data_IF_740647745309
#
_entry.id   IF_740647745309
#
_cell.length_a   1.000
_cell.length_b   1.000
_cell.length_c   1.000
_cell.angle_alpha   90.00
_cell.angle_beta   90.00
_cell.angle_gamma   90.00
#
_symmetry.space_group_name_H-M   'P 1'
#
loop_
_entity.id
_entity.type
_entity.pdbx_description
1 polymer ?
#
# COMPACT_ATOMS: atom_id res chain seq x y z
N UNK A 1 -34.33 10.73 9.25
CA UNK A 1 -33.76 9.80 9.37
C UNK A 1 -32.53 10.35 8.68
N UNK A 2 -31.45 10.91 9.77
CA UNK A 2 -29.87 11.19 9.07
C UNK A 2 -29.21 9.79 9.21
N UNK A 3 -29.10 9.69 7.82
CA UNK A 3 -28.24 8.43 7.51
C UNK A 3 -26.57 8.94 8.09
N UNK A 4 -26.20 8.47 9.16
CA UNK A 4 -24.92 8.72 9.66
C UNK A 4 -23.86 8.03 9.37
N UNK A 5 -23.68 8.89 7.96
CA UNK A 5 -22.05 8.19 7.34
C UNK A 5 -20.97 9.09 7.62
N UNK A 6 -20.70 8.32 8.64
CA UNK A 6 -18.92 8.83 9.14
C UNK A 6 -18.79 7.93 10.43
N UNK A 7 -17.44 7.01 10.47
CA UNK A 7 -16.15 7.59 10.82
C UNK A 7 -15.10 7.44 9.77
N UNK A 8 -15.13 8.09 9.02
CA UNK A 8 -13.61 7.89 8.10
C UNK A 8 -12.38 8.62 9.04
N UNK A 9 -11.77 7.10 9.34
CA UNK A 9 -11.00 7.30 10.24
C UNK A 9 -9.17 7.19 9.81
N UNK A 10 -8.49 7.78 10.76
CA UNK A 10 -7.00 7.73 10.95
C UNK A 10 -6.70 7.13 12.26
N UNK A 11 -6.01 5.66 11.93
CA UNK A 11 -5.42 4.89 12.43
C UNK A 11 -3.99 4.89 12.85
N UNK A 12 -3.97 5.35 14.43
CA UNK A 12 -2.36 5.67 14.63
C UNK A 12 -1.63 4.59 15.30
N UNK A 13 -0.48 4.23 14.97
CA UNK A 13 0.19 3.44 15.77
C UNK A 13 1.73 4.87 16.51
N UNK A 14 2.06 4.72 17.69
CA UNK A 14 2.92 5.82 18.01
C UNK A 14 4.22 5.06 17.90
N UNK A 15 4.91 5.03 17.01
CA UNK A 15 6.43 4.92 16.82
C UNK A 15 7.63 5.39 17.96
N UNK A 16 7.54 3.74 18.71
CA UNK A 16 8.95 3.95 19.34
C UNK A 16 8.05 3.53 20.95
N UNK A 17 6.70 3.67 20.88
CA UNK A 17 5.78 3.84 22.34
C UNK A 17 4.80 2.46 22.43
N UNK A 18 5.39 1.08 21.90
CA UNK A 18 5.06 -0.14 21.96
C UNK A 18 4.28 -0.28 23.30
N UNK A 19 4.39 -0.04 24.28
CA UNK A 19 3.52 -0.03 25.45
C UNK A 19 1.57 0.86 24.64
N UNK A 20 1.02 1.81 24.60
CA UNK A 20 0.59 2.23 24.06
C UNK A 20 -0.75 1.45 23.12
N UNK A 21 -2.13 0.91 23.06
CA UNK A 21 -2.80 0.74 22.04
C UNK A 21 -2.94 1.85 21.05
N UNK A 22 -2.71 1.33 19.75
CA UNK A 22 -3.69 2.18 18.52
C UNK A 22 -4.27 2.81 18.93
N UNK A 23 -4.68 4.24 18.41
CA UNK A 23 -5.82 5.23 18.42
C UNK A 23 -6.55 5.53 17.26
N UNK A 24 -7.32 5.93 17.56
CA UNK A 24 -8.99 6.01 16.28
C UNK A 24 -8.88 7.62 16.65
N UNK A 25 -8.97 7.98 15.03
CA UNK A 25 -8.96 9.88 14.68
C UNK A 25 -9.67 10.23 13.88
N UNK A 26 -10.76 10.82 14.24
CA UNK A 26 -11.66 11.93 13.20
C UNK A 26 -10.95 12.80 12.58
N UNK A 27 -9.79 12.76 11.51
CA UNK A 27 -8.89 14.26 10.81
C UNK A 27 -10.23 15.05 10.89
N UNK A 28 -11.20 14.93 10.57
CA UNK A 28 -12.11 16.27 9.73
C UNK A 28 -12.76 17.23 10.82
N UNK A 29 -12.76 16.45 12.02
CA UNK A 29 -13.53 17.07 13.68
C UNK A 29 -12.73 18.05 14.11
N UNK A 30 -13.53 19.65 13.92
CA UNK A 30 -13.05 20.47 14.20
C UNK A 30 -12.52 20.92 15.76
N UNK A 31 -12.78 19.83 16.47
CA UNK A 31 -12.79 19.71 17.82
C UNK A 31 -11.51 18.67 17.66
N UNK A 32 -10.21 18.81 18.00
CA UNK A 32 -9.30 17.33 18.54
C UNK A 32 -9.39 17.02 19.41
N UNK A 33 -10.78 17.00 20.41
CA UNK A 33 -10.77 15.40 21.28
C UNK A 33 -10.62 14.44 20.15
N UNK A 34 -9.70 13.88 20.83
CA UNK A 34 -9.70 12.17 20.79
C UNK A 34 -10.85 11.83 20.85
N UNK A 35 -11.56 11.25 20.05
CA UNK A 35 -12.82 10.74 19.79
C UNK A 35 -12.84 9.82 21.15
N UNK A 36 -14.19 9.95 21.41
CA UNK A 36 -14.13 9.02 23.36
C UNK A 36 -14.51 7.45 23.06
N UNK A 37 -13.05 6.74 22.08
CA UNK A 37 -13.08 5.73 21.65
C UNK A 37 -13.95 4.94 22.74
N UNK A 38 -15.72 4.18 22.03
CA UNK A 38 -16.33 3.42 22.77
C UNK A 38 -15.78 2.79 23.98
N UNK A 39 -15.55 2.69 24.91
CA UNK A 39 -14.89 1.77 26.06
C UNK A 39 -14.81 0.10 25.28
N UNK A 40 -15.87 -0.21 24.72
CA UNK A 40 -15.40 -1.13 23.42
C UNK A 40 -14.65 -1.39 22.90
N UNK A 41 -14.41 -0.41 22.19
CA UNK A 41 -13.15 -0.23 21.01
C UNK A 41 -11.72 -0.15 21.60
N UNK A 42 -11.45 1.05 22.65
CA UNK A 42 -10.32 0.71 23.59
C UNK A 42 -10.08 -0.84 24.12
N UNK A 43 -11.04 -1.45 24.54
CA UNK A 43 -10.39 -3.19 24.83
C UNK A 43 -10.02 -3.81 23.70
N UNK A 44 -10.81 -3.35 22.43
CA UNK A 44 -10.50 -4.53 21.37
C UNK A 44 -9.31 -4.34 20.97
N UNK A 45 -8.81 -2.55 20.72
CA UNK A 45 -7.36 -2.12 20.70
C UNK A 45 -6.25 -2.79 21.43
N UNK A 46 -6.32 -3.35 22.65
CA UNK A 46 -5.64 -4.04 23.52
C UNK A 46 -5.06 -5.12 22.96
N UNK A 47 -5.81 -5.76 21.91
CA UNK A 47 -4.58 -6.84 20.96
C UNK A 47 -4.00 -6.58 19.95
N UNK A 48 -4.32 -5.38 20.09
CA UNK A 48 -2.95 -4.88 19.25
C UNK A 48 -2.21 -3.91 19.29
N UNK A 49 -1.75 -4.14 21.25
CA UNK A 49 -0.69 -3.58 21.78
C UNK A 49 0.67 -4.13 21.48
N UNK A 50 1.24 -3.47 21.35
CA UNK A 50 3.14 -4.12 20.98
C UNK A 50 3.09 -4.58 19.71
N UNK A 51 2.56 -4.51 18.59
CA UNK A 51 2.07 -5.10 17.64
C UNK A 51 2.59 -3.94 16.48
N UNK A 52 2.88 -3.94 15.59
CA UNK A 52 3.26 -3.65 14.41
C UNK A 52 2.45 -3.42 12.85
N UNK A 53 2.00 -2.47 12.71
CA UNK A 53 0.92 -2.38 11.15
C UNK A 53 2.22 -1.88 10.16
N UNK A 54 1.81 -3.18 8.82
CA UNK A 54 2.81 -3.40 7.90
C UNK A 54 2.25 -2.60 6.87
N UNK A 55 1.11 -2.51 6.91
CA UNK A 55 -0.18 -2.16 5.79
C UNK A 55 -1.72 -2.19 5.98
N UNK A 56 -2.27 -1.07 5.47
CA UNK A 56 -3.96 -1.11 5.35
C UNK A 56 -3.98 -1.30 3.89
N UNK A 57 -5.14 -2.63 3.78
CA UNK A 57 -5.45 -2.90 2.73
C UNK A 57 -7.11 -3.09 2.89
N UNK A 58 -7.55 -2.04 1.19
CA UNK A 58 -8.37 -1.78 1.40
C UNK A 58 -9.11 -0.87 2.07
N UNK A 59 -8.49 0.05 2.70
CA UNK A 59 -9.00 0.61 4.10
C UNK A 59 -9.75 -0.23 4.93
N UNK A 60 -10.08 -1.51 5.01
CA UNK A 60 -10.48 -2.32 5.77
C UNK A 60 -9.77 -3.24 6.80
N UNK A 61 -8.51 -3.62 6.56
CA UNK A 61 -8.18 -4.76 6.83
C UNK A 61 -6.28 -4.50 7.17
N UNK A 62 -5.98 -4.33 8.43
CA UNK A 62 -4.68 -3.90 8.87
C UNK A 62 -3.71 -4.97 8.88
N UNK A 63 -2.76 -5.36 8.19
CA UNK A 63 -1.75 -6.22 8.36
C UNK A 63 -0.76 -5.82 9.27
N UNK A 64 -0.84 -7.34 10.60
CA UNK A 64 -0.34 -6.74 12.04
C UNK A 64 1.09 -7.77 11.77
N UNK A 65 2.13 -6.99 12.74
CA UNK A 65 2.97 -8.00 12.63
C UNK A 65 3.52 -8.27 14.52
N UNK A 66 3.60 -8.78 14.66
CA UNK A 66 3.92 -9.53 16.23
C UNK A 66 5.33 -9.86 16.37
N UNK A 67 6.45 -8.89 16.45
CA UNK A 67 7.77 -8.96 16.45
C UNK A 67 8.34 -9.88 17.44
N UNK A 68 7.77 -9.43 18.82
CA UNK A 68 7.77 -10.26 19.98
C UNK A 68 7.65 -11.65 20.38
N UNK A 69 6.46 -12.36 19.63
CA UNK A 69 6.19 -13.51 19.77
C UNK A 69 6.07 -14.26 18.36
N UNK A 70 7.70 -14.47 17.56
CA UNK A 70 8.00 -15.36 16.75
C UNK A 70 7.82 -14.45 15.49
N UNK A 71 7.27 -13.11 15.00
CA UNK A 71 7.29 -13.08 13.77
C UNK A 71 5.70 -13.20 13.07
N UNK A 72 4.67 -13.26 14.01
CA UNK A 72 3.99 -13.68 13.31
C UNK A 72 2.80 -12.73 13.07
N UNK A 73 2.21 -13.11 11.89
CA UNK A 73 1.60 -12.29 10.93
C UNK A 73 0.26 -12.02 11.04
N UNK A 74 -0.40 -11.12 11.10
CA UNK A 74 -2.52 -11.59 10.70
C UNK A 74 -2.87 -10.25 10.38
N UNK A 75 -4.01 -10.57 9.67
CA UNK A 75 -4.86 -9.83 8.87
C UNK A 75 -6.05 -9.45 10.15
N UNK A 76 -6.36 -8.25 10.93
CA UNK A 76 -7.68 -7.56 11.67
C UNK A 76 -8.57 -6.97 10.63
N UNK A 77 -9.86 -7.18 10.76
CA UNK A 77 -10.68 -6.37 10.11
C UNK A 77 -11.21 -5.17 11.44
N UNK A 78 -10.77 -4.41 12.30
CA UNK A 78 -10.94 -3.76 13.43
C UNK A 78 -12.15 -3.14 13.34
N UNK A 79 -12.86 -2.65 12.25
CA UNK A 79 -14.55 -2.21 12.16
C UNK A 79 -15.33 -3.79 11.92
N UNK A 80 -14.79 -4.47 11.87
CA UNK A 80 -15.77 -6.27 11.35
C UNK A 80 -15.64 -7.40 12.88
N UNK A 81 -15.92 -6.45 13.79
CA UNK A 81 -16.14 -7.75 14.99
C UNK A 81 -14.28 -7.90 15.49
N UNK A 82 -13.46 -7.56 14.80
CA UNK A 82 -12.34 -7.83 15.24
C UNK A 82 -11.61 -9.26 14.55
N UNK A 83 -11.96 -9.49 13.30
CA UNK A 83 -11.95 -10.63 12.75
C UNK A 83 -10.43 -10.73 12.24
N UNK A 84 -9.72 -11.71 12.66
CA UNK A 84 -8.78 -12.18 13.11
C UNK A 84 -8.38 -13.23 11.73
N UNK A 85 -7.68 -13.13 10.98
CA UNK A 85 -7.00 -14.37 10.09
C UNK A 85 -5.13 -14.35 10.22
N UNK A 86 -4.89 -15.22 10.67
CA UNK A 86 -3.63 -15.73 10.89
C UNK A 86 -2.76 -15.98 9.66
N UNK A 87 -1.23 -15.58 9.35
CA UNK A 87 -0.96 -15.83 8.34
C UNK A 87 0.39 -16.44 9.01
N UNK A 88 1.32 -17.17 7.66
CA UNK A 88 2.66 -17.18 8.13
C UNK A 88 3.50 -16.42 9.24
N UNK A 89 4.91 -16.57 9.97
CA UNK A 89 5.47 -15.99 10.51
C UNK A 89 6.17 -15.25 8.78
N UNK A 90 6.81 -13.59 9.29
CA UNK A 90 7.38 -13.42 8.50
C UNK A 90 8.93 -13.46 8.82
N UNK A 91 9.79 -14.46 7.81
CA UNK A 91 11.08 -14.91 8.35
C UNK A 91 11.92 -14.03 7.95
N UNK A 92 11.60 -13.37 6.72
CA UNK A 92 12.62 -12.34 5.91
C UNK A 92 12.69 -11.25 6.66
N UNK A 93 14.04 -10.30 6.84
CA UNK A 93 13.68 -9.13 7.27
C UNK A 93 12.42 -8.29 6.61
N UNK A 94 12.08 -7.35 7.45
CA UNK A 94 10.83 -6.46 6.81
C UNK A 94 11.43 -4.84 6.09
N UNK A 95 12.77 -4.73 6.54
CA UNK A 95 13.36 -4.08 5.75
C UNK A 95 13.16 -3.66 3.76
N UNK A 96 13.21 -4.66 3.29
CA UNK A 96 12.70 -5.13 1.60
C UNK A 96 10.72 -4.72 1.73
N UNK A 97 10.73 -5.02 3.05
CA UNK A 97 8.96 -4.98 2.24
C UNK A 97 8.45 -3.87 2.95
N UNK A 98 7.48 -3.28 1.36
CA UNK A 98 6.99 -2.06 2.09
C UNK A 98 5.46 -2.13 1.73
N UNK A 99 4.85 -1.87 0.51
CA UNK A 99 3.45 -1.93 0.45
C UNK A 99 2.96 -3.59 0.25
N UNK A 100 2.07 -4.06 0.34
CA UNK A 100 0.73 -4.99 0.37
C UNK A 100 -0.26 -5.38 -0.13
N UNK A 101 -0.92 -6.01 -1.11
CA UNK A 101 -2.16 -5.95 -2.10
C UNK A 101 -2.69 -7.32 -1.78
N UNK A 102 -4.11 -7.17 -1.68
CA UNK A 102 -4.83 -8.60 -1.92
C UNK A 102 -5.31 -8.79 -3.11
N UNK A 103 -5.56 -9.94 -3.41
CA UNK A 103 -6.24 -10.08 -5.03
C UNK A 103 -7.59 -10.28 -4.40
N UNK A 104 -8.39 -10.32 -3.48
CA UNK A 104 -9.56 -10.47 -3.42
C UNK A 104 -9.98 -10.55 -1.62
N UNK A 105 -11.18 -10.71 -1.15
CA UNK A 105 -11.30 -10.56 0.29
C UNK A 105 -10.45 -11.56 1.11
N UNK A 106 -10.17 -11.20 1.97
CA UNK A 106 -9.18 -12.07 2.85
C UNK A 106 -9.63 -13.34 2.84
N UNK A 107 -11.13 -13.46 3.49
CA UNK A 107 -11.83 -14.47 3.76
C UNK A 107 -11.71 -15.94 2.81
N UNK A 108 -11.81 -14.98 1.46
CA UNK A 108 -12.18 -15.99 0.18
C UNK A 108 -10.82 -16.90 0.13
N UNK A 109 -11.13 -18.34 0.23
CA UNK A 109 -9.95 -19.36 0.13
C UNK A 109 -8.90 -19.09 -0.89
N UNK A 110 -9.33 -18.08 -2.12
CA UNK A 110 -8.33 -17.90 -3.23
C UNK A 110 -7.66 -16.58 -3.20
N UNK A 111 -7.67 -16.15 -1.80
CA UNK A 111 -7.07 -14.98 -1.87
C UNK A 111 -5.67 -14.59 -1.68
N UNK A 112 -5.40 -14.42 -2.41
CA UNK A 112 -3.39 -14.27 -2.30
C UNK A 112 -3.12 -13.08 -1.80
N UNK A 113 -1.92 -13.06 -0.47
CA UNK A 113 -1.57 -11.53 -0.23
C UNK A 113 0.08 -11.48 -0.96
N UNK A 114 0.38 -10.32 -1.52
CA UNK A 114 1.40 -9.95 -2.11
C UNK A 114 2.24 -8.83 -1.34
N UNK A 115 3.15 -9.14 -0.87
CA UNK A 115 4.07 -7.72 -0.87
C UNK A 115 5.13 -7.63 -2.00
N UNK A 116 5.31 -6.68 -2.15
CA UNK A 116 6.18 -5.49 -2.77
C UNK A 116 7.56 -5.54 -2.28
N UNK A 117 8.57 -5.59 -2.74
CA UNK A 117 9.65 -5.25 -1.99
C UNK A 117 9.93 -4.03 -2.74
N UNK A 118 11.09 -3.36 -1.83
CA UNK A 118 12.22 -1.87 -2.52
C UNK A 118 13.72 -2.16 -2.78
N UNK A 119 14.07 -1.77 -4.16
CA UNK A 119 14.86 -1.84 -4.79
C UNK A 119 15.31 -3.37 -4.60
N UNK A 120 14.47 -4.41 -5.05
CA UNK A 120 14.95 -5.75 -4.84
C UNK A 120 13.90 -6.36 -6.16
N UNK A 121 14.00 -7.52 -6.81
CA UNK A 121 13.89 -8.01 -7.43
C UNK A 121 12.95 -9.39 -7.77
N UNK A 122 12.04 -9.30 -6.73
CA UNK A 122 11.06 -10.14 -6.32
C UNK A 122 9.68 -9.91 -5.20
N UNK A 123 9.03 -10.12 -5.76
CA UNK A 123 7.63 -10.02 -4.74
C UNK A 123 7.48 -11.23 -3.90
N UNK A 124 6.99 -10.81 -2.92
CA UNK A 124 6.61 -12.26 -1.44
C UNK A 124 4.81 -12.33 -1.72
N UNK A 125 4.97 -13.45 -1.86
CA UNK A 125 2.97 -13.77 -1.35
C UNK A 125 2.66 -15.11 -0.48
N UNK A 126 1.89 -15.05 0.14
CA UNK A 126 1.15 -16.13 0.57
C UNK A 126 -0.54 -16.08 0.42
N UNK A 127 -1.50 -17.36 0.94
CA UNK A 127 -2.43 -17.03 1.37
C UNK A 127 -2.91 -17.39 2.62
N UNK A 128 -4.11 -16.97 2.86
CA UNK A 128 -5.22 -17.66 4.36
C UNK A 128 -4.86 -18.77 4.52
N UNK A 129 -4.34 -18.76 5.62
CA UNK A 129 -4.30 -20.56 6.42
C UNK A 129 -3.13 -21.60 5.18
N UNK A 130 -2.41 -20.65 4.37
CA UNK A 130 -1.29 -21.38 4.16
C UNK A 130 -0.01 -21.18 5.60
N UNK A 131 0.97 -22.31 5.74
CA UNK A 131 1.88 -22.12 6.75
C UNK A 131 3.76 -21.70 5.82
N UNK A 132 3.26 -20.58 5.02
CA UNK A 132 4.64 -20.25 4.31
C UNK A 132 4.53 -19.03 3.23
N UNK A 133 5.95 -18.07 3.20
CA UNK A 133 5.82 -17.21 2.24
C UNK A 133 6.61 -17.77 1.29
N UNK A 134 5.88 -17.54 -0.24
CA UNK A 134 6.72 -17.92 -1.27
C UNK A 134 7.43 -16.71 -2.39
N UNK A 135 8.44 -16.99 -2.81
CA UNK A 135 9.20 -15.71 -3.39
C UNK A 135 9.01 -15.82 -5.16
N UNK A 136 8.45 -14.94 -6.09
CA UNK A 136 7.96 -14.59 -7.08
C UNK A 136 8.98 -14.11 -7.83
N UNK A 137 10.29 -14.18 -8.47
CA UNK A 137 11.30 -13.53 -8.75
C UNK A 137 10.29 -12.69 -10.19
N UNK A 138 10.53 -11.49 -10.44
CA UNK A 138 10.13 -10.43 -11.72
C UNK A 138 11.21 -10.23 -12.68
N UNK A 139 12.49 -10.52 -12.35
CA UNK A 139 13.40 -10.48 -13.43
C UNK A 139 12.99 -11.90 -14.68
N UNK A 140 12.69 -11.74 -15.59
CA UNK A 140 13.01 -12.18 -17.15
C UNK A 140 14.23 -12.99 -17.15
N UNK A 141 15.12 -13.80 -18.12
CA UNK A 141 16.35 -13.61 -18.09
C UNK A 141 17.20 -13.20 -18.42
N UNK A 142 16.40 -12.08 -19.31
CA UNK A 142 17.03 -10.96 -19.59
C UNK A 142 18.39 -10.20 -18.77
N UNK A 143 19.06 -9.40 -19.06
CA UNK A 143 19.96 -8.55 -18.26
C UNK A 143 19.94 -7.59 -17.78
N UNK A 144 18.82 -7.10 -17.49
CA UNK A 144 18.20 -5.70 -16.91
C UNK A 144 17.95 -5.81 -15.67
N UNK A 145 18.20 -6.26 -14.49
CA UNK A 145 17.49 -6.32 -13.33
C UNK A 145 16.44 -5.27 -13.01
N UNK A 146 15.44 -5.47 -12.38
CA UNK A 146 13.90 -4.99 -12.18
C UNK A 146 14.25 -4.96 -10.79
N UNK A 147 13.73 -3.42 -10.41
CA UNK A 147 13.92 -3.01 -9.35
C UNK A 147 12.19 -2.42 -8.71
N UNK A 148 12.16 -3.34 -7.79
CA UNK A 148 10.54 -2.76 -7.44
C UNK A 148 10.58 -1.83 -6.42
N UNK A 149 9.73 -0.56 -6.69
CA UNK A 149 9.63 0.49 -5.85
C UNK A 149 8.80 0.76 -4.65
N UNK A 150 8.42 -0.74 -4.55
CA UNK A 150 7.95 -1.12 -3.20
C UNK A 150 6.00 -0.25 -3.10
N UNK A 151 5.56 -0.14 -4.13
CA UNK A 151 3.92 -0.13 -4.22
C UNK A 151 3.38 -1.44 -4.95
N UNK A 152 1.91 -1.42 -4.60
CA UNK A 152 1.46 -2.75 -5.12
C UNK A 152 0.00 -2.69 -5.43
N UNK A 153 -0.85 -2.51 -6.33
CA UNK A 153 -2.17 -2.71 -6.07
C UNK A 153 -2.93 -4.08 -6.74
N UNK A 154 -3.52 -4.50 -6.64
CA UNK A 154 -5.04 -5.60 -6.97
C UNK A 154 -5.85 -4.50 -8.01
N UNK A 155 -6.13 -5.30 -8.90
CA UNK A 155 -7.32 -4.83 -9.99
C UNK A 155 -7.37 -5.97 -10.87
N UNK A 156 -8.86 -6.12 -10.37
CA UNK A 156 -9.45 -7.73 -11.47
C UNK A 156 -8.30 -8.88 -11.84
N UNK A 157 -8.06 -9.69 -10.48
CA UNK A 157 -7.38 -10.40 -10.78
C UNK A 157 -5.87 -10.06 -11.02
N UNK A 158 -5.18 -8.99 -11.39
CA UNK A 158 -4.23 -8.64 -12.26
C UNK A 158 -3.15 -8.06 -10.66
N UNK A 159 -2.25 -7.73 -10.54
CA UNK A 159 -1.39 -6.66 -9.14
C UNK A 159 -0.45 -6.22 -10.07
N UNK A 160 -0.21 -5.17 -10.07
CA UNK A 160 0.13 -3.36 -10.64
C UNK A 160 1.30 -3.20 -9.73
N UNK A 161 2.48 -3.05 -10.03
CA UNK A 161 3.56 -2.65 -9.54
C UNK A 161 4.86 -1.93 -10.37
N UNK A 162 4.94 -0.31 -9.41
CA UNK A 162 5.53 0.29 -10.26
C UNK A 162 7.12 -0.18 -9.90
N UNK A 163 8.01 0.13 -10.87
CA UNK A 163 9.36 0.12 -10.97
C UNK A 163 10.69 0.96 -11.38
N UNK A 164 11.55 1.19 -10.91
CA UNK A 164 12.65 2.18 -10.90
C UNK A 164 12.83 2.56 -12.60
N UNK A 165 12.13 1.88 -13.34
CA UNK A 165 12.64 2.42 -14.89
C UNK A 165 11.57 2.99 -15.24
N UNK A 166 10.44 3.92 -14.34
CA UNK A 166 9.46 4.63 -15.07
C UNK A 166 8.28 4.04 -15.74
N UNK A 167 8.78 2.56 -14.89
CA UNK A 167 7.43 1.63 -15.92
C UNK A 167 6.32 0.97 -14.86
N UNK A 168 5.53 0.01 -15.01
CA UNK A 168 4.51 -0.42 -14.19
C UNK A 168 4.99 -2.25 -14.49
N UNK A 169 5.12 -3.19 -13.78
CA UNK A 169 5.02 -4.61 -14.09
C UNK A 169 3.62 -5.06 -13.97
N UNK A 170 2.65 -5.31 -14.56
CA UNK A 170 1.44 -6.09 -14.67
C UNK A 170 1.40 -7.89 -14.44
N UNK A 171 0.95 -8.32 -13.34
CA UNK A 171 1.35 -9.75 -12.73
C UNK A 171 -0.03 -10.47 -12.94
N UNK A 172 -0.30 -11.14 -13.75
CA UNK A 172 -1.52 -12.10 -13.35
C UNK A 172 -1.12 -13.18 -12.88
N UNK A 173 -1.39 -12.83 -11.23
CA UNK A 173 -1.40 -13.97 -10.33
C UNK A 173 -2.17 -15.41 -10.51
N UNK A 174 -3.08 -15.37 -11.45
CA UNK A 174 -4.31 -16.74 -11.79
C UNK A 174 -3.50 -17.93 -12.57
N UNK A 175 -2.17 -17.31 -13.35
CA UNK A 175 -1.50 -17.88 -14.19
C UNK A 175 -0.56 -18.54 -13.56
N UNK A 176 0.15 -19.75 -13.84
CA UNK A 176 0.99 -20.23 -13.54
C UNK A 176 2.25 -20.73 -14.46
N UNK A 177 3.54 -19.90 -14.50
CA UNK A 177 3.57 -19.23 -13.55
C UNK A 177 3.39 -18.08 -14.00
N UNK A 178 3.26 -16.89 -12.66
CA UNK A 178 2.56 -15.82 -13.54
C UNK A 178 2.98 -14.58 -14.66
N UNK A 179 2.22 -14.47 -15.40
CA UNK A 179 2.88 -14.10 -16.37
C UNK A 179 2.81 -12.38 -16.45
N UNK A 180 3.97 -11.99 -16.47
CA UNK A 180 4.33 -10.50 -16.35
C UNK A 180 4.54 -9.54 -17.09
N UNK A 181 3.75 -8.46 -17.56
CA UNK A 181 3.85 -7.66 -18.70
C UNK A 181 4.20 -6.41 -18.53
N UNK A 182 4.78 -5.28 -19.17
CA UNK A 182 5.60 -4.40 -18.74
C UNK A 182 4.98 -3.14 -19.41
N UNK A 183 4.95 -1.59 -19.00
CA UNK A 183 4.55 -0.79 -19.42
C UNK A 183 4.99 0.62 -18.56
N UNK A 184 4.98 1.26 -19.51
CA UNK A 184 5.64 2.76 -19.14
C UNK A 184 4.71 3.57 -18.48
N UNK A 185 4.74 4.23 -17.27
CA UNK A 185 3.93 5.22 -16.85
C UNK A 185 4.66 6.74 -17.44
N UNK A 186 3.28 7.64 -17.53
CA UNK A 186 3.56 9.00 -18.13
C UNK A 186 4.56 9.63 -17.31
N UNK A 187 5.48 10.55 -18.02
CA UNK A 187 6.15 11.20 -17.65
C UNK A 187 5.68 12.30 -16.25
N UNK A 188 6.32 12.80 -15.29
CA UNK A 188 5.85 13.83 -14.45
C UNK A 188 5.62 15.19 -14.91
N UNK A 189 4.59 15.75 -14.81
CA UNK A 189 4.50 17.00 -15.58
C UNK A 189 5.05 17.90 -14.55
N UNK A 190 6.02 17.91 -14.15
CA UNK A 190 7.28 18.87 -13.36
C UNK A 190 8.27 18.32 -13.24
N UNK A 191 9.09 18.88 -13.21
CA UNK A 191 10.94 18.47 -12.53
C UNK A 191 11.12 18.64 -11.76
N UNK A 192 10.51 18.68 -10.43
CA UNK A 192 10.88 18.70 -9.13
C UNK A 192 11.36 17.57 -8.57
N UNK A 193 12.23 17.70 -7.38
CA UNK A 193 13.18 17.17 -7.01
C UNK A 193 12.73 15.39 -6.42
N UNK A 194 11.38 15.80 -5.74
CA UNK A 194 10.83 14.48 -5.35
C UNK A 194 9.48 14.68 -5.93
N UNK A 195 8.81 13.52 -6.48
CA UNK A 195 7.82 12.78 -7.31
C UNK A 195 7.52 11.23 -6.13
N UNK A 196 6.56 11.42 -5.48
CA UNK A 196 6.19 10.04 -5.20
C UNK A 196 5.35 9.67 -6.12
N UNK A 197 5.19 8.37 -6.51
CA UNK A 197 4.14 7.51 -7.32
C UNK A 197 3.48 6.48 -6.45
N UNK A 198 2.21 6.34 -6.68
CA UNK A 198 1.35 5.82 -6.12
C UNK A 198 0.45 5.00 -6.94
N UNK A 199 0.09 3.80 -6.85
CA UNK A 199 -0.97 3.32 -7.39
C UNK A 199 -2.36 2.73 -6.43
N UNK A 200 -3.57 3.22 -6.92
CA UNK A 200 -4.50 2.97 -6.46
C UNK A 200 -5.99 2.91 -7.32
N UNK A 201 -6.55 1.59 -6.79
CA UNK A 201 -7.57 1.04 -7.37
C UNK A 201 -9.21 1.32 -7.19
N UNK A 202 -9.98 1.46 -7.64
CA UNK A 202 -11.59 1.54 -7.78
C UNK A 202 -12.43 0.97 -8.72
N UNK A 203 -13.22 0.63 -8.18
CA UNK A 203 -14.40 -0.26 -9.49
C UNK A 203 -14.07 -0.33 -10.33
N UNK A 204 -12.76 -1.25 -10.26
CA UNK A 204 -12.09 -1.61 -11.54
C UNK A 204 -11.64 -1.68 -12.65
N UNK A 205 -11.21 -0.25 -11.63
CA UNK A 205 -10.14 0.76 -12.65
C UNK A 205 -8.67 1.03 -11.92
N UNK A 206 -7.42 1.24 -12.44
CA UNK A 206 -6.59 1.38 -11.23
C UNK A 206 -6.07 2.94 -11.72
N UNK A 207 -5.36 3.38 -11.15
CA UNK A 207 -4.98 5.07 -11.05
C UNK A 207 -3.47 5.35 -10.45
N UNK A 208 -2.65 6.15 -11.29
CA UNK A 208 -1.57 6.29 -10.43
C UNK A 208 -1.68 7.91 -10.57
N UNK A 209 -1.66 8.16 -9.44
CA UNK A 209 -1.25 9.07 -8.76
C UNK A 209 -0.09 9.54 -8.13
N UNK A 210 0.38 10.57 -8.55
CA UNK A 210 1.66 11.50 -8.23
C UNK A 210 1.43 12.96 -7.39
N UNK A 211 2.71 12.96 -6.61
CA UNK A 211 2.50 14.18 -5.44
C UNK A 211 3.97 14.58 -5.28
N UNK A 212 4.36 16.27 -5.64
CA UNK A 212 5.09 17.37 -5.82
C UNK A 212 5.46 17.86 -4.81
N UNK A 213 6.44 17.35 -4.36
CA UNK A 213 7.01 18.67 -3.14
C UNK A 213 8.26 19.03 -3.50
N UNK A 214 8.47 20.50 -2.26
CA UNK A 214 10.18 21.29 -2.06
C UNK A 214 11.05 20.25 -1.70
N UNK A 215 11.69 19.72 -2.07
CA UNK A 215 12.99 19.53 -0.95
C UNK A 215 13.16 18.47 0.13
N UNK A 216 13.63 17.91 0.97
CA UNK A 216 13.95 16.64 1.79
C UNK A 216 13.43 16.99 2.90
N UNK A 217 13.05 18.00 3.28
CA UNK A 217 12.73 18.34 4.95
C UNK A 217 11.18 19.30 5.26
N UNK A 218 10.80 20.21 4.30
CA UNK A 218 9.72 21.03 4.29
C UNK A 218 9.24 21.29 2.95
N UNK A 219 8.85 20.32 2.47
CA UNK A 219 8.12 19.87 1.57
C UNK A 219 6.48 20.60 1.54
N UNK A 220 6.04 21.51 1.21
CA UNK A 220 4.65 22.02 0.54
C UNK A 220 4.56 21.32 -0.40
N UNK A 221 2.95 20.53 -0.59
CA UNK A 221 3.02 19.89 -1.84
C UNK A 221 2.35 21.48 -3.03
N UNK A 222 3.24 20.74 -3.49
CA UNK A 222 3.02 22.14 -5.05
C UNK A 222 2.26 21.58 -5.96
N UNK A 223 1.96 20.48 -6.03
CA UNK A 223 1.15 19.88 -7.50
C UNK A 223 0.58 18.24 -7.68
N UNK A 224 -0.42 17.75 -7.86
CA UNK A 224 -0.61 16.52 -7.95
C UNK A 224 -0.98 16.23 -9.70
N UNK A 225 -0.46 15.04 -9.97
CA UNK A 225 -1.15 14.43 -11.06
C UNK A 225 -2.05 13.07 -10.89
N UNK A 226 -2.79 12.74 -11.67
CA UNK A 226 -3.71 11.76 -11.93
C UNK A 226 -4.02 11.50 -12.68
N UNK A 227 -3.25 9.72 -13.07
CA UNK A 227 -3.80 9.22 -14.27
C UNK A 227 -4.73 7.97 -14.12
N UNK A 228 -5.47 7.90 -15.07
CA UNK A 228 -6.32 6.00 -15.16
C UNK A 228 -5.76 5.31 -16.69
N UNK A 229 -5.35 4.21 -15.55
CA UNK A 229 -5.14 3.41 -17.02
C UNK A 229 -6.59 2.84 -17.70
N UNK A 230 -5.95 3.04 -19.49
CA UNK A 230 -7.53 2.71 -19.52
C UNK A 230 -7.07 1.74 -20.89
N UNK A 231 -7.45 0.49 -21.52
CA UNK A 231 -7.43 -0.27 -22.90
C UNK A 231 -8.15 0.65 -23.98
N UNK A 232 -6.75 0.63 -24.72
CA UNK A 232 -6.68 1.38 -26.04
C UNK A 232 -8.49 0.22 -26.85
N UNK A 233 -9.14 0.89 -27.52
CA UNK A 233 -10.17 0.43 -28.54
C UNK A 233 -9.57 0.18 -29.64
N UNK A 234 -8.20 0.60 -30.43
CA UNK A 234 -8.44 0.97 -31.64
C UNK A 234 -6.88 -0.02 -31.73
N UNK A 235 -7.11 -0.89 -33.11
CA UNK A 235 -5.95 -1.45 -33.65
C UNK A 235 -4.61 -2.27 -32.66
N UNK A 236 -4.50 -2.12 -31.45
CA UNK A 236 -3.50 -2.73 -30.70
C UNK A 236 -4.31 -3.74 -29.43
N UNK A 237 -5.24 -3.25 -28.64
CA UNK A 237 -5.82 -3.92 -27.49
C UNK A 237 -4.49 -3.36 -26.25
N UNK A 238 -4.19 -2.45 -26.66
CA UNK A 238 -2.53 -2.04 -25.32
C UNK A 238 -3.32 -1.23 -24.59
N UNK A 239 -2.51 -1.04 -23.27
CA UNK A 239 -3.19 0.11 -22.18
C UNK A 239 -2.47 1.41 -22.29
N UNK A 240 -2.83 2.38 -22.21
CA UNK A 240 -2.85 3.71 -22.45
C UNK A 240 -3.38 4.57 -20.62
N UNK A 241 -1.98 5.39 -20.55
CA UNK A 241 -2.54 5.94 -19.52
C UNK A 241 -3.36 7.11 -19.87
N UNK A 242 -4.08 7.78 -19.30
CA UNK A 242 -4.97 9.30 -19.50
C UNK A 242 -5.00 9.89 -18.65
N UNK A 243 -4.36 11.00 -18.69
CA UNK A 243 -4.79 11.95 -17.41
C UNK A 243 -6.03 12.15 -16.87
N UNK A 244 -6.45 12.30 -16.05
CA UNK A 244 -7.16 12.76 -15.31
C UNK A 244 -7.79 13.95 -14.36
N UNK A 245 -8.77 14.82 -14.60
CA UNK A 245 -9.42 15.73 -14.10
C UNK A 245 -10.31 16.39 -13.19
N UNK A 246 -10.95 14.67 -13.54
CA UNK A 246 -12.00 14.54 -12.22
C UNK A 246 -12.22 13.16 -12.00
N UNK A 247 -12.79 12.62 -10.93
CA UNK A 247 -13.15 11.19 -10.33
C UNK A 247 -14.26 11.02 -10.14
N UNK A 248 -15.30 12.13 -10.25
CA UNK A 248 -16.75 11.67 -10.04
C UNK A 248 -16.88 11.93 -8.48
N UNK A 249 -17.98 11.00 -7.88
CA UNK A 249 -17.99 10.63 -6.89
C UNK A 249 -17.22 10.02 -5.93
N UNK A 250 -16.35 9.76 -6.56
CA UNK A 250 -14.82 8.91 -5.54
C UNK A 250 -14.02 10.39 -4.91
N UNK A 251 -13.27 9.81 -3.51
CA UNK A 251 -12.23 10.28 -3.17
C UNK A 251 -10.95 9.40 -2.96
N UNK A 252 -9.80 10.28 -3.10
CA UNK A 252 -8.76 9.05 -2.70
C UNK A 252 -8.43 9.99 -1.52
N UNK A 253 -7.92 8.78 -0.92
CA UNK A 253 -6.82 8.85 0.59
C UNK A 253 -5.84 8.65 0.74
N UNK A 254 -4.67 9.57 1.30
CA UNK A 254 -3.23 8.91 1.21
C UNK A 254 -2.88 9.09 2.31
N UNK A 255 -1.83 8.26 2.50
CA UNK A 255 -0.68 8.30 3.71
C UNK A 255 0.34 7.99 3.17
N UNK A 256 1.36 7.45 4.41
CA UNK A 256 2.50 7.09 3.66
C UNK A 256 2.77 5.51 3.03
N UNK A 257 1.97 4.76 3.92
CA UNK A 257 1.64 3.43 3.28
C UNK A 257 0.57 2.86 3.20
N UNK A 258 -0.12 3.71 3.07
CA UNK A 258 -2.01 3.42 2.16
C UNK A 258 -2.57 4.26 1.34
N UNK A 259 -3.00 3.54 0.24
CA UNK A 259 -3.83 4.68 -0.67
C UNK A 259 -4.80 3.90 -0.78
N UNK A 260 -6.04 4.61 -0.70
CA UNK A 260 -7.12 3.91 -0.82
C UNK A 260 -8.66 5.55 -1.41
N UNK A 261 -9.30 4.64 -2.49
CA UNK A 261 -10.45 5.13 -3.05
C UNK A 261 -11.38 4.51 -2.98
N UNK A 262 -12.68 5.65 -2.17
CA UNK A 262 -14.14 5.09 -1.90
C UNK A 262 -14.96 6.21 -2.30
N UNK A 263 -16.21 5.57 -2.67
CA UNK A 263 -17.69 6.57 -2.75
C UNK A 263 -17.52 7.76 -1.68
N UNK A 264 -17.13 9.02 -2.34
CA UNK A 264 -17.04 9.94 -1.40
C UNK A 264 -18.91 10.09 -0.79
N UNK A 265 -19.75 9.93 -1.93
CA UNK A 265 -20.94 10.35 -0.96
C UNK A 265 -21.41 9.37 0.39
N UNK A 266 -21.06 8.04 -0.29
CA UNK A 266 -21.16 6.87 0.89
C UNK A 266 -20.07 7.84 2.31
N UNK A 267 -19.06 8.02 2.16
CA UNK A 267 -18.02 8.46 3.01
C UNK A 267 -18.73 9.83 3.81
N UNK A 268 -19.46 10.16 3.46
CA UNK A 268 -19.79 11.57 4.18
C UNK A 268 -19.21 12.53 3.41
N UNK A 269 -18.28 12.69 2.60
CA UNK A 269 -16.77 13.53 2.01
C UNK A 269 -17.17 14.04 0.93
N UNK A 270 -16.57 15.27 0.51
CA UNK A 270 -16.72 15.89 -0.53
C UNK A 270 -16.03 14.72 -1.85
N UNK A 271 -16.77 14.91 -3.07
CA UNK A 271 -16.63 14.17 -3.95
C UNK A 271 -15.52 14.69 -5.09
N UNK A 272 -14.39 14.54 -5.83
CA UNK A 272 -13.76 14.88 -6.77
C UNK A 272 -12.82 15.79 -5.56
N UNK A 273 -11.85 14.73 -4.85
CA UNK A 273 -11.47 15.24 -4.18
C UNK A 273 -9.86 14.18 -3.75
N UNK A 274 -8.46 14.59 -3.27
CA UNK A 274 -7.42 14.13 -3.23
C UNK A 274 -7.10 14.30 -1.51
N UNK A 275 -6.83 13.34 -0.45
CA UNK A 275 -6.72 13.85 1.08
C UNK A 275 -5.55 13.16 1.32
N UNK A 276 -4.22 14.22 1.39
CA UNK A 276 -3.60 13.63 1.67
C UNK A 276 -2.76 13.99 3.55
N UNK A 277 -2.31 13.02 4.11
CA UNK A 277 -1.77 13.12 5.04
C UNK A 277 -0.53 12.96 5.03
N UNK A 278 0.64 14.31 4.90
CA UNK A 278 1.23 14.44 5.31
C UNK A 278 2.70 15.14 6.08
N UNK A 279 2.73 13.67 6.26
CA UNK A 279 3.92 13.62 7.52
C UNK A 279 5.63 14.03 7.86
N UNK A 280 5.76 14.45 6.60
CA UNK A 280 7.41 15.12 6.49
C UNK A 280 7.49 16.83 6.82
N UNK A 281 6.60 17.18 8.07
CA UNK A 281 5.90 18.05 8.30
C UNK A 281 6.60 18.83 9.85
N UNK A 282 7.47 20.00 10.02
CA UNK A 282 8.36 20.13 11.42
C UNK A 282 6.75 20.80 12.44
N UNK A 283 6.01 21.10 12.03
CA UNK A 283 4.71 21.37 12.99
C UNK A 283 3.90 20.43 12.93
N UNK A 284 4.33 18.93 13.00
CA UNK A 284 2.99 18.06 12.90
C UNK A 284 2.89 17.76 11.65
N UNK A 285 1.91 16.86 11.28
CA UNK A 285 0.99 16.13 10.30
C UNK A 285 0.08 17.11 9.47
N UNK A 286 0.03 17.22 8.07
CA UNK A 286 -0.80 18.47 7.72
C UNK A 286 -1.92 17.43 6.99
N UNK A 287 -3.47 17.37 6.89
CA UNK A 287 -4.34 16.87 6.01
C UNK A 287 -4.45 18.13 5.08
N UNK A 288 -4.03 17.28 3.41
CA UNK A 288 -4.27 18.31 2.32
C UNK A 288 -5.62 17.82 1.88
N UNK A 289 -6.32 18.74 1.65
CA UNK A 289 -7.63 18.68 0.78
C UNK A 289 -7.33 19.08 -0.83
N UNK A 290 -6.98 18.82 -1.74
CA UNK A 290 -6.63 18.91 -3.40
C UNK A 290 -8.11 18.82 -4.07
N UNK A 291 -8.82 19.89 -4.12
CA UNK A 291 -10.09 19.49 -5.34
C UNK A 291 -9.31 19.20 -6.73
N UNK A 292 -10.13 18.30 -7.61
CA UNK A 292 -9.45 18.40 -9.03
C UNK A 292 -10.05 18.98 -10.06
N UNK A 293 -11.24 19.81 -9.56
CA UNK A 293 -12.15 20.20 -10.69
C UNK A 293 -11.33 21.54 -10.41
N UNK A 294 -10.82 22.70 -9.57
CA UNK A 294 -10.83 23.64 -9.98
C UNK A 294 -8.80 23.44 -9.19
N UNK A 295 -8.11 22.69 -9.13
CA UNK A 295 -7.27 22.15 -8.31
C UNK A 295 -6.68 23.46 -7.12
N UNK A 296 -7.48 24.03 -6.52
CA UNK A 296 -7.50 24.60 -4.53
C UNK A 296 -7.11 23.63 -4.16
N UNK A 297 -5.95 23.52 -3.62
CA UNK A 297 -5.73 22.88 -2.26
C UNK A 297 -5.08 24.03 -1.13
N UNK A 298 -6.35 22.94 0.30
CA UNK A 298 -5.89 23.45 1.58
C UNK A 298 -5.57 22.37 2.33
N UNK A 299 -5.20 23.23 3.80
CA UNK A 299 -4.92 21.91 4.38
C UNK A 299 -5.59 22.43 5.75
N UNK A 300 -5.27 21.42 6.74
CA UNK A 300 -5.14 21.27 8.53
C UNK A 300 -4.17 20.72 9.02
N UNK A 301 -3.75 21.29 10.14
CA UNK A 301 -2.30 20.77 10.63
C UNK A 301 -3.71 20.46 11.68
N UNK A 302 -2.79 19.01 12.19
CA UNK A 302 -3.14 17.69 12.93
C UNK A 302 -2.12 17.74 14.10
N UNK A 303 -1.90 18.53 15.08
CA UNK A 303 -1.20 18.17 15.95
C UNK A 303 -0.82 17.26 16.91
N UNK A 304 -2.03 16.16 17.23
CA UNK A 304 -1.69 15.22 17.56
C UNK A 304 -1.12 13.81 16.88
N UNK A 305 -0.85 14.07 15.92
CA UNK A 305 0.14 13.20 15.14
C UNK A 305 1.13 14.01 14.59
N UNK A 306 2.41 13.10 14.51
CA UNK A 306 4.03 13.38 14.55
C UNK A 306 4.57 12.53 13.51
N UNK A 307 5.30 13.10 13.43
CA UNK A 307 6.19 12.54 11.80
C UNK A 307 6.80 11.07 11.97
N UNK A 308 6.57 10.33 13.08
CA UNK A 308 6.85 9.03 13.36
C UNK A 308 5.90 8.36 13.69
N UNK A 309 4.39 8.76 13.80
CA UNK A 309 3.75 8.05 14.29
C UNK A 309 3.21 7.08 12.34
N UNK A 310 2.76 5.80 12.63
CA UNK A 310 2.25 4.98 11.45
C UNK A 310 0.94 5.34 11.46
N UNK A 311 0.45 5.90 10.27
CA UNK A 311 -0.74 6.34 9.91
C UNK A 311 -1.13 5.85 9.04
N UNK A 312 -2.71 5.48 8.99
CA UNK A 312 -3.57 4.42 8.07
C UNK A 312 -4.90 5.02 8.10
N UNK A 313 -5.52 4.94 6.68
CA UNK A 313 -6.98 5.49 6.52
C UNK A 313 -7.90 4.12 6.72
N UNK A 314 -8.48 4.29 7.40
CA UNK A 314 -9.50 2.99 7.77
C UNK A 314 -11.00 3.98 7.14
N UNK A 315 -11.72 3.27 6.53
CA UNK A 315 -13.40 3.24 5.61
C UNK A 315 -13.69 2.54 6.06
N UNK A 316 -14.93 2.72 6.72
CA UNK A 316 -16.18 2.20 6.87
C UNK A 316 -16.37 1.13 5.54
N UNK A 317 -16.94 -0.52 5.52
CA UNK A 317 -17.38 -1.51 4.24
C UNK A 317 -18.43 -0.50 3.88
N UNK A 318 -18.33 -0.04 2.57
CA UNK A 318 -19.43 0.29 1.77
C UNK A 318 -20.81 -1.02 2.17
N UNK A 319 -21.71 -0.45 2.30
CA UNK A 319 -22.81 -1.09 2.63
C UNK A 319 -23.55 -1.89 1.50
N UNK A 320 -22.64 -2.68 0.57
CA UNK A 320 -23.16 -3.30 -0.49
C UNK A 320 -24.04 -5.02 0.45
N UNK A 321 -25.43 -4.64 0.49
CA UNK A 321 -26.44 -5.77 0.82
C UNK A 321 -26.07 -7.16 1.03
N UNK A 322 -25.77 -7.48 1.65
CA UNK A 322 -26.26 -9.19 2.08
C UNK A 322 -27.24 -10.21 0.89
N UNK A 323 -26.33 -10.10 -0.26
CA UNK A 323 -27.11 -10.95 -1.59
C UNK A 323 -26.68 -11.89 -1.66
N UNK A 324 -27.41 -13.13 -0.95
CA UNK A 324 -26.74 -14.53 -1.57
C UNK A 324 -25.81 -15.18 -2.48
N UNK A 325 -24.92 -15.20 -2.40
CA UNK A 325 -23.52 -16.38 -3.24
C UNK A 325 -24.20 -17.50 -2.76
N UNK A 326 -25.26 -17.75 -2.67
CA UNK A 326 -25.95 -19.55 -2.11
C UNK A 326 -26.38 -19.90 -3.36
N UNK A 327 -25.53 -19.70 -4.71
CA UNK A 327 -25.70 -20.57 -6.13
C UNK A 327 -24.79 -20.45 -7.23
N UNK A 328 -23.70 -21.19 -6.86
CA UNK A 328 -22.96 -21.73 -7.91
C UNK A 328 -22.26 -22.54 -7.46
N UNK A 329 -22.87 -24.15 -7.29
CA UNK A 329 -21.85 -25.07 -7.23
C UNK A 329 -21.92 -25.76 -8.65
N UNK A 330 -20.29 -25.15 -9.30
CA UNK A 330 -19.75 -25.66 -10.67
C UNK A 330 -18.65 -26.32 -10.36
N UNK A 331 -18.48 -28.21 -10.24
CA UNK A 331 -17.67 -28.72 -10.15
C UNK A 331 -16.53 -28.66 -11.02
N UNK A 332 -15.35 -28.35 -10.68
CA UNK A 332 -14.27 -28.29 -11.50
C UNK A 332 -13.10 -29.34 -10.92
N UNK A 333 -12.32 -29.59 -12.09
CA UNK A 333 -11.94 -31.39 -11.64
C UNK A 333 -10.07 -31.42 -11.38
N UNK A 334 -10.06 -32.16 -10.12
CA UNK A 334 -8.71 -32.29 -9.50
C UNK A 334 -7.45 -32.77 -10.84
N UNK A 335 -6.86 -32.03 -11.08
CA UNK A 335 -5.31 -32.28 -10.98
C UNK A 335 -4.48 -31.10 -11.68
N UNK A 336 -3.76 -30.88 -11.04
CA UNK A 336 -2.29 -30.35 -11.63
C UNK A 336 -1.00 -30.33 -10.67
N UNK A 337 -0.47 -31.89 -10.82
CA UNK A 337 0.71 -31.83 -10.06
C UNK A 337 1.37 -30.98 -11.29
N UNK A 338 2.01 -29.77 -10.71
CA UNK A 338 3.09 -29.16 -11.46
C UNK A 338 3.94 -29.59 -10.62
N UNK A 339 5.45 -29.61 -10.91
CA UNK A 339 6.78 -29.50 -10.33
C UNK A 339 7.38 -28.28 -9.86
N UNK A 340 7.64 -28.21 -8.41
CA UNK A 340 7.89 -27.14 -7.62
C UNK A 340 9.03 -26.51 -8.12
N UNK A 341 8.98 -25.47 -9.22
CA UNK A 341 10.40 -24.89 -8.86
C UNK A 341 9.98 -23.42 -7.79
N UNK A 342 10.14 -23.89 -6.87
CA UNK A 342 9.78 -23.15 -5.75
C UNK A 342 10.98 -22.59 -4.53
N UNK A 343 11.70 -22.15 -5.11
CA UNK A 343 12.42 -21.21 -3.90
C UNK A 343 12.29 -21.37 -2.30
N UNK A 344 12.00 -21.59 -1.48
CA UNK A 344 11.48 -21.78 -0.06
C UNK A 344 12.45 -20.13 0.18
N UNK A 345 12.21 -18.95 0.93
CA UNK A 345 13.29 -18.38 1.52
C UNK A 345 13.99 -18.93 2.72
N UNK A 346 15.06 -19.10 2.08
CA UNK A 346 16.21 -20.04 2.76
C UNK A 346 17.53 -18.61 3.13
N UNK A 347 17.66 -18.59 4.52
CA UNK A 347 18.72 -17.91 5.15
C UNK A 347 20.14 -17.87 4.72
N UNK A 348 20.64 -16.94 4.10
CA UNK A 348 22.02 -16.65 3.77
C UNK A 348 22.54 -15.32 5.15
N UNK A 349 22.65 -15.98 6.23
CA UNK A 349 23.31 -14.92 7.22
C UNK A 349 25.23 -14.77 6.66
N UNK A 350 25.41 -13.96 5.85
CA UNK A 350 26.85 -13.47 6.15
C UNK A 350 27.54 -12.96 7.19
N UNK A 351 28.05 -13.91 8.01
CA UNK A 351 28.69 -12.74 9.41
C UNK A 351 29.86 -12.47 8.78
N UNK A 352 29.50 -10.82 8.86
CA UNK A 352 30.97 -10.22 8.55
C UNK A 352 32.29 -10.23 9.72
N UNK A 353 32.64 -11.24 9.70
CA UNK A 353 34.07 -11.09 10.63
C UNK A 353 35.16 -9.97 9.80
N UNK A 354 35.36 -9.03 10.16
CA UNK A 354 36.88 -8.65 10.02
C UNK A 354 37.67 -8.75 10.78
N UNK A 355 38.96 -8.73 10.41
CA UNK A 355 40.13 -7.98 10.86
C UNK A 355 40.92 -7.65 10.27
N UNK A 356 42.41 -7.23 10.78
CA UNK A 356 42.26 -5.70 10.28
C UNK A 356 43.86 -5.36 9.36
N UNK A 357 43.55 -4.08 9.42
CA UNK A 357 44.62 -3.16 9.13
C UNK A 357 45.93 -3.39 8.30
N UNK A 358 46.82 -3.00 6.75
CA UNK A 358 47.82 -2.35 6.79
C UNK A 358 48.15 -1.40 5.63
N UNK A 359 48.64 -0.37 5.65
CA UNK A 359 48.70 0.56 4.86
C UNK A 359 49.59 0.28 3.89
N UNK A 360 49.81 1.19 2.64
CA UNK A 360 50.68 1.51 1.69
C UNK A 360 50.12 2.38 0.36
N UNK A 361 50.41 3.67 0.97
CA UNK A 361 50.62 4.35 0.08
C UNK A 361 50.43 4.33 -1.92
N UNK A 362 49.84 5.61 -2.52
CA UNK A 362 50.01 6.90 -3.49
C UNK A 362 49.81 6.17 -5.05
N UNK A 363 48.71 7.10 -5.26
CA UNK A 363 48.51 7.14 -6.86
C UNK A 363 47.47 7.99 -7.04
N UNK A 364 47.34 9.14 -7.35
CA UNK A 364 46.72 10.72 -8.00
C UNK A 364 46.21 9.60 -9.38
N UNK A 365 44.79 10.15 -10.11
CA UNK A 365 44.69 10.88 -10.94
C UNK A 365 43.49 10.78 -11.29
N UNK A 366 42.63 11.93 -11.82
CA UNK A 366 41.23 12.32 -12.04
C UNK A 366 41.08 11.96 -13.54
N UNK A 367 40.22 11.61 -14.34
CA UNK A 367 39.66 11.99 -15.70
C UNK A 367 38.19 11.79 -15.41
N UNK A 368 37.34 13.06 -15.94
CA UNK A 368 36.36 13.61 -16.35
C UNK A 368 36.60 13.21 -17.44
N UNK A 369 35.75 13.56 -18.16
CA UNK A 369 34.80 14.03 -19.67
C UNK A 369 33.68 13.82 -20.12
N UNK A 370 33.06 14.44 -19.98
CA UNK A 370 31.65 14.75 -21.02
C UNK A 370 30.32 14.07 -21.28
#
# INVERSE_FOLDING_TARGET
>A
MESSSKPLLVFKFAEGNDNEPPTLMDPFSQHNSNTNNPSAWRHQMLELKGKQCLACLQGQWLLMLDAASSNHCFLVSPLDDMTIISLPPLDTPLEPLRRCAISSSPLSPDCTIVFSTFMDTYLAYTRPGEDDWWQLDTDDDDDDELLLMGDIVSCQGKMYVPTDMSSIAMLDVSSYPPHIERRGIPEPSCIHSMANAMLVESQGEVFLLRHYGYGARDSELLDIDLHRLVHATDDGGDYVWRKVDTIGDRAIFVADNCVVMSDATKAGIRPDCVYLLHQRCRHGVRLYTIRLDDRTTTFTLLPDLTSNDSIYWLLPAPISSIVDDTTNIIQAPLYIQAAKSIRKMAMVSLSSTSPPNKHHHAGVVFLLTW
#
